data_IF_515617672310
#
_entry.id   IF_515617672310
#
_cell.length_a   1.000
_cell.length_b   1.000
_cell.length_c   1.000
_cell.angle_alpha   90.00
_cell.angle_beta   90.00
_cell.angle_gamma   90.00
#
_symmetry.space_group_name_H-M   'P 1'
#
loop_
_entity.id
_entity.type
_entity.pdbx_description
1 polymer ?
#
# COMPACT_ATOMS: atom_id res chain seq x y z
N UNK A 1 47.52 0.99 5.06
CA UNK A 1 47.02 0.06 4.27
C UNK A 1 45.87 -0.06 5.25
N UNK A 2 44.67 0.71 4.89
CA UNK A 2 43.07 0.71 5.30
C UNK A 2 42.92 -0.07 4.24
N UNK A 3 41.79 -1.07 4.99
CA UNK A 3 40.85 -2.34 4.47
C UNK A 3 39.95 -1.30 4.27
N UNK A 4 39.66 -1.05 2.95
CA UNK A 4 38.35 -1.03 2.86
C UNK A 4 37.18 -2.17 2.77
N UNK A 5 36.78 -2.41 4.22
CA UNK A 5 35.41 -3.77 3.65
C UNK A 5 34.32 -2.94 3.10
N UNK A 6 34.64 -3.15 1.66
CA UNK A 6 33.19 -3.19 0.94
C UNK A 6 32.65 -4.24 1.00
N UNK A 7 31.31 -4.06 1.68
CA UNK A 7 30.10 -4.81 2.04
C UNK A 7 29.21 -5.13 0.51
N UNK A 8 29.66 -5.79 0.23
CA UNK A 8 28.69 -5.82 -1.11
C UNK A 8 26.73 -6.04 -0.62
N UNK A 9 26.11 -5.41 -1.85
CA UNK A 9 24.77 -5.46 -1.85
C UNK A 9 24.11 -7.01 -1.48
N UNK A 10 24.98 -8.21 -1.84
CA UNK A 10 24.81 -9.33 -1.89
C UNK A 10 24.10 -10.17 -0.83
N UNK A 11 25.19 -9.51 0.13
CA UNK A 11 25.52 -9.81 1.62
C UNK A 11 24.52 -9.25 2.74
N UNK A 12 23.21 -8.85 2.51
CA UNK A 12 22.13 -8.87 2.82
C UNK A 12 21.44 -10.22 3.56
N UNK A 13 21.58 -10.57 4.90
CA UNK A 13 20.24 -11.52 4.83
C UNK A 13 19.09 -11.48 4.06
N UNK A 14 18.72 -12.69 4.13
CA UNK A 14 17.03 -12.26 3.96
C UNK A 14 16.06 -12.09 4.75
N UNK A 15 15.85 -10.78 4.90
CA UNK A 15 14.95 -10.27 5.72
C UNK A 15 13.39 -10.69 5.96
N UNK A 16 12.89 -10.81 7.28
CA UNK A 16 11.69 -11.04 7.37
C UNK A 16 10.72 -10.39 7.27
N UNK A 17 11.08 -9.57 6.32
CA UNK A 17 9.86 -8.74 5.30
C UNK A 17 9.92 -9.10 3.83
N UNK A 18 8.71 -8.29 2.87
CA UNK A 18 9.00 -8.86 1.55
C UNK A 18 8.95 -7.18 1.05
N UNK A 19 8.92 -6.91 0.06
CA UNK A 19 9.36 -5.73 -0.07
C UNK A 19 7.91 -5.85 -1.34
N UNK A 20 7.60 -4.59 -1.38
CA UNK A 20 6.30 -3.81 -2.04
C UNK A 20 6.85 -2.57 -3.39
N UNK A 21 6.05 -2.62 -4.32
CA UNK A 21 6.37 -1.11 -5.05
C UNK A 21 5.43 -0.17 -4.48
N UNK A 22 5.14 0.33 -3.56
CA UNK A 22 4.56 1.81 -3.26
C UNK A 22 4.19 2.74 -4.56
N UNK A 23 3.14 2.74 -5.10
CA UNK A 23 2.85 3.48 -6.57
C UNK A 23 3.12 2.97 -7.17
N UNK A 24 3.83 1.69 -7.32
CA UNK A 24 5.28 1.71 -8.27
C UNK A 24 6.30 1.98 -8.04
N UNK A 25 7.44 2.48 -9.02
CA UNK A 25 8.98 2.49 -8.62
C UNK A 25 9.18 4.07 -9.10
N UNK A 26 8.11 5.26 -7.86
CA UNK A 26 7.87 5.99 -7.57
C UNK A 26 9.20 6.93 -6.81
N UNK A 27 10.67 6.25 -6.87
CA UNK A 27 11.79 7.45 -6.65
C UNK A 27 12.28 8.01 -8.07
N UNK A 28 12.23 6.75 -9.02
CA UNK A 28 12.63 7.19 -9.99
C UNK A 28 11.82 7.43 -11.72
N UNK A 29 10.39 7.29 -11.12
CA UNK A 29 9.49 7.34 -11.97
C UNK A 29 8.24 8.67 -11.05
N UNK A 30 7.19 9.16 -12.47
CA UNK A 30 5.96 9.53 -11.57
C UNK A 30 5.17 8.76 -10.89
N UNK A 31 4.79 8.88 -9.69
CA UNK A 31 4.11 7.21 -8.84
C UNK A 31 2.81 7.65 -9.57
N UNK A 32 2.20 6.11 -9.43
CA UNK A 32 0.84 5.98 -10.08
C UNK A 32 1.10 5.85 -11.73
N UNK A 33 1.67 5.78 -12.13
CA UNK A 33 1.93 6.46 -13.67
C UNK A 33 2.65 4.89 -14.25
N UNK A 34 1.68 4.79 -15.41
CA UNK A 34 2.46 3.83 -16.36
C UNK A 34 3.57 3.08 -16.29
N UNK A 35 5.03 3.96 -16.56
CA UNK A 35 5.85 3.78 -16.54
C UNK A 35 6.14 3.62 -14.94
N UNK A 36 6.16 4.32 -13.95
CA UNK A 36 6.72 3.45 -12.54
C UNK A 36 6.28 2.04 -12.07
N UNK A 37 4.90 1.75 -12.37
CA UNK A 37 4.04 0.07 -12.39
C UNK A 37 5.11 -0.56 -13.21
N UNK A 38 5.43 -0.59 -14.71
CA UNK A 38 5.41 -1.47 -15.45
C UNK A 38 7.65 -1.52 -15.05
N UNK A 39 8.30 -0.52 -14.27
CA UNK A 39 9.15 -0.42 -13.90
C UNK A 39 9.37 -1.21 -12.75
N UNK A 40 8.40 -1.09 -11.95
CA UNK A 40 8.10 -2.11 -10.66
C UNK A 40 7.94 -3.19 -11.35
N UNK A 41 7.36 -3.59 -12.02
CA UNK A 41 6.84 -5.32 -12.75
C UNK A 41 8.40 -5.77 -13.40
N UNK A 42 8.82 -4.96 -13.53
CA UNK A 42 10.83 -6.02 -13.87
C UNK A 42 11.53 -6.17 -13.02
N UNK A 43 11.48 -5.11 -11.79
CA UNK A 43 12.24 -5.22 -10.63
C UNK A 43 12.22 -6.01 -10.15
N UNK A 44 13.16 -7.70 -9.83
CA UNK A 44 13.29 -8.04 -8.90
C UNK A 44 13.40 -8.51 -7.45
N UNK A 45 13.78 -7.20 -7.34
CA UNK A 45 13.38 -6.31 -5.66
C UNK A 45 11.87 -6.79 -5.32
N UNK A 46 10.99 -6.26 -5.80
CA UNK A 46 9.27 -5.80 -5.67
C UNK A 46 8.88 -7.54 -5.66
N UNK A 47 8.45 -7.82 -4.64
CA UNK A 47 7.32 -9.13 -4.76
C UNK A 47 6.11 -9.01 -5.13
N UNK A 48 5.56 -7.21 -4.88
CA UNK A 48 4.48 -6.75 -5.17
C UNK A 48 4.16 -5.81 -5.54
N UNK A 49 3.10 -5.20 -6.18
CA UNK A 49 2.74 -3.66 -6.47
C UNK A 49 1.95 -2.92 -5.99
N UNK A 50 1.92 -1.78 -5.28
CA UNK A 50 0.48 -1.19 -5.27
C UNK A 50 0.84 0.08 -5.71
N UNK A 51 -1.04 -0.24 -6.22
CA UNK A 51 -1.59 1.66 -6.63
C UNK A 51 -2.60 1.65 -6.18
N UNK A 52 -3.23 2.88 -6.58
CA UNK A 52 -4.18 3.88 -5.96
C UNK A 52 -5.41 3.69 -7.37
N UNK A 53 -6.80 3.32 -6.84
CA UNK A 53 -7.82 3.47 -7.79
C UNK A 53 -8.63 4.89 -7.71
N UNK A 54 -9.36 5.69 -8.21
CA UNK A 54 -10.63 6.00 -8.50
C UNK A 54 -11.59 6.18 -9.70
N UNK A 55 -12.93 6.53 -9.40
CA UNK A 55 -13.63 6.91 -10.72
C UNK A 55 -13.14 8.17 -11.12
N UNK A 56 -13.07 8.53 -12.15
CA UNK A 56 -13.38 9.46 -12.88
C UNK A 56 -14.62 10.44 -13.23
N UNK A 57 -15.31 11.44 -13.41
CA UNK A 57 -16.57 11.91 -13.62
C UNK A 57 -17.11 10.44 -14.68
N UNK A 58 -16.92 10.15 -15.76
CA UNK A 58 -17.75 9.15 -16.71
C UNK A 58 -17.35 7.92 -16.68
N UNK A 59 -17.45 7.32 -15.46
CA UNK A 59 -16.64 6.39 -14.57
C UNK A 59 -16.10 5.78 -15.09
N UNK A 60 -14.49 6.15 -15.20
CA UNK A 60 -13.92 5.77 -15.69
C UNK A 60 -12.62 5.24 -14.60
N UNK A 61 -12.19 4.13 -14.60
CA UNK A 61 -11.22 3.67 -13.25
C UNK A 61 -9.66 4.43 -13.83
N UNK A 62 -9.20 5.29 -12.51
CA UNK A 62 -7.54 5.71 -13.00
C UNK A 62 -7.03 5.38 -11.50
N UNK A 63 -6.03 4.92 -12.51
CA UNK A 63 -4.61 4.74 -11.41
C UNK A 63 -4.14 6.18 -10.81
N UNK A 64 -4.42 6.99 -9.49
CA UNK A 64 -4.05 8.06 -9.10
C UNK A 64 -4.16 8.03 -7.76
N UNK A 65 -3.50 8.55 -6.75
CA UNK A 65 -3.74 8.86 -5.56
C UNK A 65 -4.77 10.07 -5.21
N UNK A 66 -4.44 11.20 -5.52
CA UNK A 66 -5.20 12.12 -5.09
C UNK A 66 -6.08 12.69 -5.21
N UNK A 67 -7.31 13.17 -4.82
CA UNK A 67 -8.18 13.97 -5.33
C UNK A 67 -8.09 14.54 -6.44
N UNK A 68 -7.21 15.26 -6.22
CA UNK A 68 -7.06 16.51 -7.36
C UNK A 68 -4.99 16.09 -7.99
N UNK A 69 -5.34 16.91 -9.62
CA UNK A 69 -3.64 17.12 -10.00
C UNK A 69 -3.22 18.24 -9.43
N UNK A 70 -3.16 18.43 -8.05
CA UNK A 70 -2.59 19.60 -7.79
C UNK A 70 -1.03 19.32 -7.20
N UNK A 71 -0.89 18.11 -6.36
CA UNK A 71 0.58 18.09 -6.18
C UNK A 71 1.04 17.51 -7.04
N UNK A 72 0.91 16.59 -7.99
CA UNK A 72 1.82 16.74 -8.98
C UNK A 72 1.89 17.19 -10.67
N UNK A 73 0.75 17.62 -11.27
CA UNK A 73 0.46 18.52 -11.44
C UNK A 73 0.70 19.93 -11.95
N UNK A 74 0.42 20.46 -10.70
CA UNK A 74 -0.31 22.21 -10.33
C UNK A 74 -1.23 23.01 -10.96
N UNK A 75 -1.88 21.84 -10.87
CA UNK A 75 -3.81 21.72 -11.70
C UNK A 75 -4.83 21.54 -10.79
N UNK A 76 -5.69 22.22 -10.62
CA UNK A 76 -7.03 22.38 -9.64
C UNK A 76 -8.05 21.34 -10.03
N UNK A 77 -7.91 20.90 -11.15
CA UNK A 77 -8.56 19.77 -11.82
C UNK A 77 -9.09 18.63 -10.80
N UNK A 78 -9.98 18.20 -10.42
CA UNK A 78 -10.43 17.46 -9.52
C UNK A 78 -11.01 15.91 -10.74
N UNK A 79 -10.63 14.51 -10.07
CA UNK A 79 -10.57 13.53 -10.74
C UNK A 79 -11.75 13.61 -10.86
N UNK A 80 -12.71 13.34 -9.94
CA UNK A 80 -14.10 13.05 -10.09
C UNK A 80 -14.73 13.85 -10.80
N UNK A 81 -14.51 14.58 -10.94
CA UNK A 81 -15.49 16.33 -11.49
C UNK A 81 -14.32 16.08 -12.86
N UNK A 82 -14.10 15.57 -13.57
CA UNK A 82 -13.45 15.51 -14.80
C UNK A 82 -13.16 14.36 -15.50
N UNK A 83 -13.44 14.23 -16.68
CA UNK A 83 -13.59 12.77 -17.69
C UNK A 83 -12.02 12.12 -18.07
N UNK A 84 -12.03 10.84 -18.12
CA UNK A 84 -10.45 10.52 -18.57
C UNK A 84 -9.86 11.43 -19.48
N UNK A 85 -10.11 11.59 -20.58
CA UNK A 85 -10.00 12.24 -21.65
C UNK A 85 -9.31 14.11 -21.52
N UNK A 86 -9.72 14.61 -20.48
CA UNK A 86 -9.52 15.67 -19.59
C UNK A 86 -8.51 16.01 -18.81
N UNK A 87 -8.55 14.89 -18.25
CA UNK A 87 -7.28 14.26 -16.79
C UNK A 87 -6.25 13.87 -17.51
N UNK A 88 -6.40 13.03 -18.88
CA UNK A 88 -5.50 12.67 -20.21
C UNK A 88 -4.87 13.70 -20.54
N UNK A 89 -4.95 14.82 -21.07
CA UNK A 89 -4.60 16.09 -21.48
C UNK A 89 -4.25 17.06 -20.61
N UNK A 90 -4.68 16.85 -19.39
CA UNK A 90 -4.38 17.77 -18.11
C UNK A 90 -2.64 17.25 -17.29
N UNK A 91 -2.84 15.72 -17.91
CA UNK A 91 -1.61 14.96 -17.08
C UNK A 91 -0.40 15.41 -18.44
N UNK A 92 -0.46 15.53 -19.15
CA UNK A 92 0.24 15.25 -20.55
C UNK A 92 0.62 13.45 -20.87
N UNK A 93 -0.54 13.06 -20.80
CA UNK A 93 -1.10 11.73 -21.16
C UNK A 93 -0.34 10.55 -19.90
N UNK A 94 0.11 11.32 -18.74
CA UNK A 94 0.88 10.33 -17.73
C UNK A 94 -0.55 9.80 -16.86
N UNK A 95 -1.66 10.03 -16.68
CA UNK A 95 -2.84 9.30 -15.72
C UNK A 95 -2.81 8.11 -16.61
N UNK A 96 -3.11 6.66 -15.77
CA UNK A 96 -2.45 5.42 -16.48
C UNK A 96 -4.59 5.01 -16.15
N UNK A 97 -4.51 4.40 -17.38
CA UNK A 97 -6.43 3.65 -16.86
C UNK A 97 -6.09 3.11 -16.27
N UNK A 98 -6.80 2.14 -15.27
CA UNK A 98 -6.64 0.76 -14.31
C UNK A 98 -6.71 -0.96 -15.69
N UNK A 99 -7.62 -0.50 -16.78
CA UNK A 99 -7.37 -1.56 -17.34
C UNK A 99 -6.14 -2.08 -17.91
N UNK A 100 -5.31 -0.92 -18.31
CA UNK A 100 -4.16 -0.78 -19.34
C UNK A 100 -2.77 -1.57 -18.11
N UNK A 101 -3.12 -1.04 -16.80
CA UNK A 101 -2.40 -1.24 -15.85
C UNK A 101 -2.43 -3.24 -15.18
N UNK A 102 -3.91 -3.34 -15.38
CA UNK A 102 -4.17 -4.56 -14.99
C UNK A 102 -3.81 -5.51 -16.42
N UNK A 103 -3.86 -5.51 -17.79
CA UNK A 103 -3.15 -5.90 -18.76
C UNK A 103 -1.73 -6.19 -18.54
N UNK A 104 -1.25 -5.16 -18.29
CA UNK A 104 0.59 -5.35 -18.20
C UNK A 104 1.34 -5.56 -17.15
N UNK A 105 0.36 -6.20 -16.14
CA UNK A 105 1.05 -6.00 -14.37
C UNK A 105 0.73 -7.95 -14.53
N UNK A 106 1.79 -8.76 -14.51
CA UNK A 106 1.86 -10.05 -14.10
C UNK A 106 2.02 -10.47 -12.82
N UNK A 107 3.07 -9.39 -11.98
CA UNK A 107 3.18 -9.31 -10.27
C UNK A 107 1.54 -9.44 -9.54
N UNK A 108 1.86 -9.64 -8.63
CA UNK A 108 1.31 -9.64 -7.14
C UNK A 108 0.97 -8.50 -7.04
N UNK A 109 -0.28 -8.10 -6.71
CA UNK A 109 -0.85 -6.66 -6.75
C UNK A 109 -1.85 -6.71 -5.55
N UNK A 110 -1.15 -5.24 -4.61
CA UNK A 110 -2.42 -4.36 -3.48
C UNK A 110 -3.13 -3.28 -4.28
N UNK A 111 -4.04 -3.61 -4.75
CA UNK A 111 -5.10 -2.32 -5.03
C UNK A 111 -6.23 -1.17 -3.77
N UNK A 112 -5.54 -0.05 -3.75
CA UNK A 112 -5.98 0.66 -3.03
C UNK A 112 -7.55 1.69 -3.39
N UNK A 113 -8.39 1.05 -2.66
CA UNK A 113 -9.67 2.00 -3.16
C UNK A 113 -9.44 3.19 -2.57
N UNK A 114 -9.48 4.24 -3.59
CA UNK A 114 -9.68 5.73 -2.52
C UNK A 114 -10.79 5.95 -2.82
N UNK A 115 -11.48 7.21 -1.92
CA UNK A 115 -12.66 7.10 -0.98
C UNK A 115 -13.02 8.41 -2.48
N UNK A 116 -14.43 8.24 -2.76
CA UNK A 116 -15.38 8.35 -3.92
C UNK A 116 -16.09 9.83 -2.97
N UNK A 117 -16.13 9.47 -1.75
CA UNK A 117 -16.37 10.89 -0.97
C UNK A 117 -17.59 10.04 0.14
N UNK A 118 -18.08 8.10 -0.26
CA UNK A 118 -18.94 7.88 0.27
C UNK A 118 -18.73 6.21 0.24
N UNK A 119 -18.84 5.76 1.48
CA UNK A 119 -18.82 4.21 1.53
C UNK A 119 -19.38 3.42 -0.08
N UNK A 120 -21.24 3.99 0.04
CA UNK A 120 -21.71 3.13 -0.85
C UNK A 120 -20.98 3.25 -2.75
N UNK A 121 -20.14 4.35 -2.46
CA UNK A 121 -19.16 5.05 -4.20
C UNK A 121 -18.21 4.18 -4.09
N UNK A 122 -17.15 3.98 -2.55
CA UNK A 122 -16.13 3.46 -2.13
C UNK A 122 -16.20 1.85 -2.79
N UNK A 123 -17.44 1.28 -2.27
CA UNK A 123 -18.18 -0.05 -2.41
C UNK A 123 -18.10 -0.63 -3.32
N UNK A 124 -18.58 0.01 -4.17
CA UNK A 124 -19.23 0.17 -5.84
C UNK A 124 -17.69 0.05 -6.23
N UNK A 125 -16.81 0.98 -6.31
CA UNK A 125 -15.33 1.08 -6.93
C UNK A 125 -14.97 -0.30 -6.55
N UNK A 126 -14.77 -1.02 -5.04
CA UNK A 126 -14.50 -2.33 -4.98
C UNK A 126 -14.95 -3.36 -5.77
N UNK A 127 -16.37 -3.44 -6.05
CA UNK A 127 -16.93 -4.22 -6.62
C UNK A 127 -16.58 -4.75 -8.12
N UNK A 128 -16.49 -3.17 -8.95
CA UNK A 128 -16.35 -3.07 -10.33
C UNK A 128 -14.57 -3.88 -10.19
N UNK A 129 -13.83 -3.08 -9.44
CA UNK A 129 -12.62 -3.65 -9.37
C UNK A 129 -12.19 -5.72 -9.26
N UNK A 130 -12.80 -6.08 -8.03
CA UNK A 130 -13.27 -7.21 -7.66
C UNK A 130 -13.76 -8.52 -9.16
N UNK A 131 -14.60 -7.79 -9.55
CA UNK A 131 -14.99 -8.38 -10.55
C UNK A 131 -14.32 -8.87 -12.11
N UNK A 132 -13.82 -7.48 -12.22
CA UNK A 132 -12.57 -7.55 -13.36
C UNK A 132 -11.24 -7.96 -12.81
N UNK A 133 -10.86 -8.49 -11.54
CA UNK A 133 -9.66 -9.64 -10.76
C UNK A 133 -10.82 -10.77 -11.47
N UNK A 134 -11.55 -11.07 -10.74
CA UNK A 134 -12.03 -12.01 -10.76
C UNK A 134 -12.12 -12.53 -12.81
N UNK A 135 -12.62 -12.17 -13.52
CA UNK A 135 -13.07 -11.84 -14.92
C UNK A 135 -11.69 -12.41 -15.43
N UNK A 136 -10.38 -12.53 -14.25
CA UNK A 136 -9.19 -12.34 -15.11
C UNK A 136 -8.30 -13.53 -14.38
N UNK A 137 -8.86 -14.15 -13.56
CA UNK A 137 -9.14 -15.47 -12.92
C UNK A 137 -7.41 -15.03 -12.12
N UNK A 138 -7.64 -13.69 -11.56
CA UNK A 138 -6.15 -13.34 -10.43
C UNK A 138 -6.49 -13.10 -9.05
N UNK A 139 -7.64 -13.35 -8.62
CA UNK A 139 -7.87 -13.68 -7.15
C UNK A 139 -7.08 -13.70 -6.36
N UNK A 140 -5.74 -14.50 -6.56
CA UNK A 140 -5.12 -15.16 -5.84
C UNK A 140 -4.06 -14.63 -5.64
N UNK A 141 -3.57 -13.48 -6.85
CA UNK A 141 -2.54 -12.45 -6.69
C UNK A 141 -2.94 -11.15 -6.57
N UNK A 142 -4.09 -10.53 -6.16
CA UNK A 142 -4.59 -9.13 -5.72
C UNK A 142 -5.26 -9.44 -4.62
N UNK A 143 -4.63 -8.23 -3.54
CA UNK A 143 -5.04 -7.77 -2.25
C UNK A 143 -5.77 -6.33 -2.52
N UNK A 144 -7.12 -6.25 -2.16
CA UNK A 144 -8.09 -4.52 -1.78
C UNK A 144 -7.60 -4.34 -0.36
N UNK A 145 -7.45 -2.74 -0.50
CA UNK A 145 -7.00 -2.03 0.44
C UNK A 145 -7.92 -0.86 1.15
N UNK A 146 -8.28 -0.36 2.04
CA UNK A 146 -9.29 0.73 2.11
C UNK A 146 -8.50 1.43 3.30
N UNK A 147 -9.15 2.98 3.36
CA UNK A 147 -8.44 3.70 5.11
C UNK A 147 -10.53 3.61 5.12
N UNK A 148 -11.52 3.14 4.77
CA UNK A 148 -12.84 3.20 4.79
C UNK A 148 -12.86 1.48 5.72
N UNK A 149 -13.06 1.61 6.75
CA UNK A 149 -13.51 -0.31 7.94
C UNK A 149 -14.88 -0.47 7.08
N UNK A 150 -15.73 0.42 6.66
CA UNK A 150 -16.51 -0.03 6.21
C UNK A 150 -16.90 -1.34 4.77
N UNK A 151 -15.72 -0.49 3.70
CA UNK A 151 -15.77 -0.93 2.46
C UNK A 151 -15.02 -2.25 2.71
N UNK A 152 -14.08 -2.05 3.93
CA UNK A 152 -13.27 -3.66 4.21
C UNK A 152 -14.17 -4.82 4.55
N UNK A 153 -15.03 -4.02 5.79
CA UNK A 153 -15.88 -5.24 6.12
C UNK A 153 -16.80 -5.97 5.64
N UNK A 154 -17.65 -4.96 4.36
CA UNK A 154 -18.15 -5.02 2.74
C UNK A 154 -17.70 -5.78 2.23
N UNK A 155 -16.54 -5.62 1.54
CA UNK A 155 -15.94 -7.06 0.92
C UNK A 155 -15.76 -8.31 1.47
N UNK A 156 -15.08 -7.98 2.95
CA UNK A 156 -14.83 -9.25 3.23
C UNK A 156 -16.45 -10.50 3.66
N UNK A 157 -17.24 -9.74 3.76
CA UNK A 157 -18.88 -10.02 4.14
C UNK A 157 -19.09 -10.83 2.67
N UNK A 158 -18.66 -9.75 1.34
CA UNK A 158 -19.43 -10.48 -0.08
C UNK A 158 -18.34 -11.16 -0.55
N UNK A 159 -17.01 -11.42 -0.41
CA UNK A 159 -15.99 -11.97 -0.41
C UNK A 159 -15.24 -12.85 0.39
N UNK A 160 -15.21 -13.52 1.04
CA UNK A 160 -14.23 -13.52 2.20
C UNK A 160 -13.16 -14.33 2.01
N UNK A 161 -12.93 -14.54 0.39
CA UNK A 161 -11.35 -15.21 -0.03
C UNK A 161 -10.43 -14.03 -0.28
N UNK A 162 -10.91 -13.16 -0.90
CA UNK A 162 -10.63 -12.06 -1.55
C UNK A 162 -9.28 -11.33 -0.10
N UNK A 163 -8.02 -11.39 -0.43
CA UNK A 163 -7.45 -10.77 0.81
C UNK A 163 -7.68 -9.08 1.02
N UNK A 164 -7.72 -8.65 1.85
CA UNK A 164 -8.38 -7.29 2.50
C UNK A 164 -6.75 -6.79 3.08
N UNK A 165 -6.82 -5.32 3.28
CA UNK A 165 -5.66 -4.42 3.68
C UNK A 165 -7.26 -3.61 4.96
N UNK A 166 -6.36 -3.35 5.54
CA UNK A 166 -7.44 -2.13 6.39
C UNK A 166 -5.47 -1.27 6.72
N UNK A 167 -6.40 0.00 5.76
CA UNK A 167 -5.58 1.16 6.36
C UNK A 167 -5.98 1.93 7.32
N UNK A 168 -4.52 2.51 8.34
CA UNK A 168 -4.90 2.84 9.33
C UNK A 168 -3.61 4.03 9.36
N UNK A 169 -4.51 5.52 9.56
CA UNK A 169 -3.82 6.68 9.43
C UNK A 169 -3.57 7.11 10.93
N UNK A 170 -2.34 6.55 11.76
CA UNK A 170 -2.23 6.41 13.33
C UNK A 170 -1.68 8.35 13.01
N UNK A 171 -2.83 9.21 13.62
CA UNK A 171 -1.65 10.57 14.15
C UNK A 171 -1.31 10.46 15.60
N UNK A 172 0.03 9.85 16.20
CA UNK A 172 0.42 9.17 17.30
C UNK A 172 0.18 10.84 18.83
N UNK A 173 -1.30 10.06 18.98
CA UNK A 173 -1.68 10.58 20.58
C UNK A 173 0.13 10.75 21.32
N UNK A 174 0.81 11.56 21.42
CA UNK A 174 1.81 11.39 22.66
C UNK A 174 1.59 11.36 24.07
N UNK A 175 0.24 10.78 24.29
CA UNK A 175 -0.43 11.16 25.83
C UNK A 175 -0.78 9.75 26.24
N UNK A 176 -0.93 8.39 25.00
CA UNK A 176 -1.53 7.47 25.49
C UNK A 176 -0.01 6.49 25.36
N UNK A 177 0.09 5.32 26.37
CA UNK A 177 0.71 4.30 26.47
C UNK A 177 0.72 3.57 24.82
N UNK A 178 1.38 3.22 24.51
CA UNK A 178 1.73 2.51 23.24
C UNK A 178 0.89 1.05 23.40
N UNK A 179 1.11 0.37 23.99
CA UNK A 179 0.18 -0.80 24.52
C UNK A 179 -1.47 -0.52 24.32
N UNK A 180 -2.04 0.24 24.93
CA UNK A 180 -3.39 1.01 24.94
C UNK A 180 -3.59 1.33 23.65
N UNK A 181 -2.72 1.98 23.11
CA UNK A 181 -3.13 2.57 21.76
C UNK A 181 -3.24 1.48 20.88
N UNK A 182 -1.99 0.25 20.40
CA UNK A 182 -2.46 -1.39 19.75
C UNK A 182 -3.26 -2.12 20.45
N UNK A 183 -3.90 -2.28 21.47
CA UNK A 183 -4.74 -2.62 21.62
C UNK A 183 -6.22 -2.25 21.09
N UNK A 184 -6.31 -0.67 21.24
CA UNK A 184 -7.59 0.32 20.44
C UNK A 184 -7.39 -0.42 19.01
N UNK A 185 -6.34 -0.54 18.90
CA UNK A 185 -6.43 -0.74 16.87
C UNK A 185 -6.29 -1.68 16.63
N UNK A 186 -6.03 -3.04 17.34
CA UNK A 186 -6.79 -4.55 17.02
C UNK A 186 -7.75 -4.70 17.30
N UNK A 187 -8.45 -4.00 18.37
CA UNK A 187 -9.83 -3.93 18.35
C UNK A 187 -10.80 -3.65 17.37
N UNK A 188 -10.32 -2.24 16.93
CA UNK A 188 -11.03 -2.06 15.32
C UNK A 188 -10.79 -3.11 14.63
N UNK A 189 -9.46 -3.06 14.47
CA UNK A 189 -8.64 -4.33 13.20
C UNK A 189 -9.46 -5.25 12.93
N UNK A 190 -9.95 -5.40 13.97
CA UNK A 190 -10.61 -7.09 14.10
C UNK A 190 -11.75 -6.92 13.52
N UNK A 191 -12.60 -6.37 14.16
CA UNK A 191 -14.05 -5.38 13.72
C UNK A 191 -14.12 -5.63 12.26
N UNK A 192 -12.87 -5.66 10.89
CA UNK A 192 -13.10 -5.21 9.87
C UNK A 192 -13.28 -6.60 9.70
N UNK A 193 -12.47 -7.63 9.93
CA UNK A 193 -12.01 -8.68 9.56
C UNK A 193 -11.06 -9.22 8.91
N UNK A 194 -10.32 -7.54 8.06
CA UNK A 194 -9.16 -7.96 7.28
C UNK A 194 -8.00 -8.82 7.60
N UNK A 195 -7.69 -9.32 6.66
CA UNK A 195 -6.24 -9.91 6.24
C UNK A 195 -4.58 -9.73 7.16
N UNK A 196 -4.72 -7.77 6.55
CA UNK A 196 -3.92 -7.01 7.08
C UNK A 196 -3.67 -5.99 7.28
N UNK A 197 -3.01 -6.03 8.64
CA UNK A 197 -2.96 -4.01 9.22
C UNK A 197 -2.15 -3.26 8.29
N UNK A 198 -2.33 -2.65 7.84
CA UNK A 198 -1.81 -1.22 7.12
C UNK A 198 -1.59 0.09 7.59
N UNK A 199 -0.29 -0.02 7.78
CA UNK A 199 0.44 1.41 8.91
C UNK A 199 1.02 2.09 8.29
N UNK A 200 1.57 3.81 8.16
CA UNK A 200 2.78 4.26 7.66
C UNK A 200 3.54 3.79 8.57
N UNK A 201 5.33 4.03 7.84
CA UNK A 201 6.44 3.51 8.69
C UNK A 201 6.57 4.29 9.70
N UNK A 202 6.12 5.47 10.22
CA UNK A 202 6.08 6.35 11.10
C UNK A 202 6.10 5.73 13.19
N UNK A 203 4.71 4.97 12.46
CA UNK A 203 4.84 3.61 13.44
C UNK A 203 5.68 2.32 13.78
N UNK A 204 6.62 2.39 13.43
CA UNK A 204 7.32 1.01 13.61
C UNK A 204 8.06 1.67 14.84
N UNK A 205 8.05 2.51 15.50
CA UNK A 205 8.06 2.71 17.09
C UNK A 205 8.01 2.07 17.73
N UNK A 206 6.27 2.00 17.47
CA UNK A 206 5.49 0.42 18.00
C UNK A 206 5.40 -0.69 18.10
N UNK A 207 6.72 -1.17 17.20
CA UNK A 207 6.59 -2.50 16.34
C UNK A 207 6.83 -3.69 17.74
N UNK A 208 7.48 -3.16 18.71
CA UNK A 208 6.93 -3.91 19.59
C UNK A 208 5.61 -4.94 19.68
N UNK A 209 5.13 -3.67 20.52
CA UNK A 209 3.62 -3.64 20.75
C UNK A 209 2.77 -4.46 19.41
N UNK A 210 2.91 -3.82 18.28
CA UNK A 210 2.28 -4.72 17.17
C UNK A 210 3.18 -5.90 17.15
N UNK A 211 3.92 -6.41 17.41
CA UNK A 211 4.42 -7.64 17.29
C UNK A 211 3.45 -8.47 18.33
N UNK A 212 3.84 -7.96 19.48
CA UNK A 212 3.09 -9.07 20.91
C UNK A 212 1.76 -9.02 20.61
N UNK A 213 0.71 -7.94 20.31
CA UNK A 213 -0.37 -8.16 20.70
C UNK A 213 -1.42 -8.63 19.33
N UNK A 214 -0.36 -8.98 17.97
CA UNK A 214 -0.36 -8.85 16.95
C UNK A 214 -1.72 -10.22 17.10
N UNK A 215 -2.97 -10.26 16.71
CA UNK A 215 -4.45 -11.28 16.28
C UNK A 215 -3.52 -12.49 15.70
N UNK A 216 -3.68 -13.72 15.71
CA UNK A 216 -3.48 -14.83 15.08
C UNK A 216 -3.63 -15.08 13.56
N UNK A 217 -3.49 -15.32 12.66
CA UNK A 217 -3.90 -15.30 11.09
C UNK A 217 -3.27 -14.05 10.83
N UNK A 218 -3.02 -12.96 11.12
CA UNK A 218 -3.05 -11.61 10.90
C UNK A 218 -1.55 -11.14 10.43
N UNK A 219 -1.03 -10.36 9.28
CA UNK A 219 -0.44 -10.13 8.84
C UNK A 219 -0.35 -8.36 9.13
N UNK A 220 0.40 -7.90 9.59
CA UNK A 220 1.30 -6.03 9.48
C UNK A 220 2.00 -5.94 8.17
N UNK A 221 1.70 -4.75 7.78
CA UNK A 221 2.36 -4.29 6.06
C UNK A 221 2.53 -2.61 6.66
N UNK A 222 3.75 -2.06 6.28
CA UNK A 222 3.81 -0.70 6.39
C UNK A 222 4.70 -0.17 5.25
N UNK A 223 4.12 1.47 5.19
CA UNK A 223 4.18 1.96 3.85
C UNK A 223 5.10 3.02 4.24
N UNK A 224 5.94 3.40 3.42
CA UNK A 224 6.39 4.91 3.38
C UNK A 224 5.82 5.47 1.90
N UNK A 225 6.71 7.04 2.14
CA UNK A 225 6.02 8.17 1.41
C UNK A 225 6.88 8.10 0.45
N UNK A 226 7.23 7.39 -0.13
CA UNK A 226 8.66 7.09 -1.44
C UNK A 226 8.54 5.48 -2.20
N UNK A 227 8.82 4.87 -2.54
CA UNK A 227 8.43 3.73 -3.03
C UNK A 227 8.35 2.11 -2.64
N UNK A 228 8.15 2.20 -1.35
CA UNK A 228 8.79 1.06 -0.62
C UNK A 228 7.43 0.52 0.08
N UNK A 229 6.54 -0.91 0.61
CA UNK A 229 6.31 -1.33 1.06
C UNK A 229 6.79 -2.47 1.50
N UNK A 230 6.41 -2.41 3.18
CA UNK A 230 6.90 -3.68 3.60
C UNK A 230 6.20 -4.55 4.31
N UNK A 231 6.10 -5.79 3.87
CA UNK A 231 5.37 -6.86 4.40
C UNK A 231 5.69 -7.62 5.43
N UNK A 232 5.34 -7.10 7.22
CA UNK A 232 6.39 -7.76 8.04
C UNK A 232 5.90 -9.40 8.21
N UNK A 233 6.61 -10.62 7.94
CA UNK A 233 6.67 -12.09 8.19
C UNK A 233 6.88 -12.65 9.82
N UNK A 234 7.35 -11.52 10.77
CA UNK A 234 7.78 -12.21 11.96
C UNK A 234 6.38 -11.92 13.01
N UNK A 235 6.83 -13.63 14.27
CA UNK A 235 6.07 -13.55 15.05
C UNK A 235 7.06 -13.07 16.16
N UNK A 236 5.97 -12.96 17.38
CA UNK A 236 6.49 -12.53 18.79
C UNK A 236 7.89 -13.05 18.86
N UNK A 237 8.34 -14.17 18.87
CA UNK A 237 9.28 -15.55 19.33
C UNK A 237 10.31 -14.77 18.54
N UNK A 238 10.38 -13.96 17.68
CA UNK A 238 11.69 -14.03 16.84
C UNK A 238 12.30 -12.54 17.59
N UNK A 239 12.04 -11.92 18.51
CA UNK A 239 12.26 -10.82 19.32
C UNK A 239 13.39 -10.43 18.99
N UNK A 240 14.64 -10.98 18.89
CA UNK A 240 15.99 -10.98 18.57
C UNK A 240 16.43 -10.18 17.00
N UNK A 241 15.42 -10.54 16.09
CA UNK A 241 14.98 -10.58 14.79
C UNK A 241 14.77 -8.58 14.95
N UNK A 242 13.37 -8.76 15.60
CA UNK A 242 12.42 -7.72 15.26
C UNK A 242 13.78 -6.17 15.27
N UNK A 243 14.23 -5.79 16.16
CA UNK A 243 15.51 -5.05 16.49
C UNK A 243 16.31 -4.86 15.46
N UNK A 244 16.91 -6.03 14.88
CA UNK A 244 17.58 -5.88 13.33
C UNK A 244 16.84 -5.34 12.04
N UNK A 245 15.67 -5.33 11.73
CA UNK A 245 14.41 -5.49 11.13
C UNK A 245 14.73 -3.60 11.41
N UNK A 246 13.85 -3.45 12.59
CA UNK A 246 13.32 -2.26 12.61
C UNK A 246 15.29 -1.15 12.64
N UNK A 247 16.04 -1.55 12.82
CA UNK A 247 17.28 -1.05 12.78
C UNK A 247 17.60 -0.94 11.37
N UNK A 248 17.70 -1.50 10.20
CA UNK A 248 17.50 -1.42 8.97
C UNK A 248 16.63 -0.56 8.00
N UNK A 249 15.67 -0.77 8.21
CA UNK A 249 14.37 0.31 8.20
C UNK A 249 14.55 1.58 8.53
N UNK A 250 14.97 1.70 10.02
CA UNK A 250 15.49 3.32 10.24
C UNK A 250 17.23 3.74 9.76
N UNK A 251 17.81 2.61 9.82
CA UNK A 251 19.07 2.94 8.87
C UNK A 251 18.89 3.60 7.21
N UNK A 252 17.81 3.02 6.53
CA UNK A 252 17.18 3.25 5.34
C UNK A 252 16.15 4.75 5.23
N UNK A 253 15.58 4.55 6.46
CA UNK A 253 14.55 5.81 6.07
C UNK A 253 16.22 6.76 7.11
N UNK A 254 16.59 6.78 7.73
CA UNK A 254 17.57 8.24 8.00
C UNK A 254 18.69 8.43 7.10
N UNK A 255 19.07 7.88 6.37
CA UNK A 255 20.39 7.35 4.79
C UNK A 255 19.83 8.57 4.10
N UNK A 256 18.03 8.13 3.97
CA UNK A 256 17.63 9.49 2.67
C UNK A 256 17.46 10.92 3.09
N UNK A 257 17.83 11.31 4.35
CA UNK A 257 16.94 12.77 4.94
C UNK A 257 18.48 13.23 5.09
N UNK A 258 19.45 12.40 5.13
CA UNK A 258 20.74 13.16 5.05
C UNK A 258 21.35 13.53 4.20
#
# INVERSE_FOLDING_TARGET
MEDQIGHSIDDIPSYPCTLGAHRGASVDHLENSFPALMAATHDSRYAFIEFDVQYTKDNQIVVFHDKRLLRLFGKLASISNSTYDELYKATDGQIARYEDVMDAIDKKINIEIKSQGNDEEDYRLAEAIIADVQARGREKDVMISSISSEVVQAIKKTYPTIPTGQIYWINASTYLPFDALTESLYHKFTETKADYLMLHVANLRNMEDLLSLKPEGKSIMFWDFEDNMYLVRQSYRDRLWGTSVIADMWQRFVYKFI
#
